data_IF_903194699817
#
_entry.id   IF_903194699817
#
_cell.length_a   1.000
_cell.length_b   1.000
_cell.length_c   1.000
_cell.angle_alpha   90.00
_cell.angle_beta   90.00
_cell.angle_gamma   90.00
#
_symmetry.space_group_name_H-M   'P 1'
#
loop_
_entity.id
_entity.type
_entity.pdbx_description
1 polymer ?
#
# COMPACT_ATOMS: atom_id res chain seq x y z
N UNK A 1 23.19 0.06 39.35
CA UNK A 1 22.37 1.03 37.58
C UNK A 1 23.58 1.96 37.56
N UNK A 2 24.22 2.60 36.37
CA UNK A 2 25.18 3.79 36.54
C UNK A 2 24.34 5.14 36.43
N UNK A 3 23.00 4.88 35.80
CA UNK A 3 21.93 6.06 36.13
C UNK A 3 21.53 6.45 37.06
N UNK A 4 21.68 5.81 38.10
CA UNK A 4 21.34 5.77 39.65
C UNK A 4 22.19 5.93 40.73
N UNK A 5 23.50 6.59 39.93
CA UNK A 5 24.88 6.24 40.60
C UNK A 5 25.82 7.62 40.58
N UNK A 6 25.99 8.52 42.20
CA UNK A 6 26.62 9.76 41.42
C UNK A 6 27.60 9.58 40.99
N UNK A 7 28.23 10.59 39.79
CA UNK A 7 29.35 9.60 38.79
C UNK A 7 30.81 10.77 39.41
N UNK A 8 30.88 10.79 40.28
CA UNK A 8 32.37 10.77 40.70
C UNK A 8 32.67 9.80 41.64
N UNK A 9 31.55 8.46 42.30
CA UNK A 9 31.84 7.66 42.77
C UNK A 9 31.58 6.53 41.71
N UNK A 10 31.21 6.58 40.74
CA UNK A 10 31.19 5.34 39.36
C UNK A 10 32.30 5.57 39.17
N UNK A 11 33.00 7.08 38.89
CA UNK A 11 34.33 7.13 38.04
C UNK A 11 35.40 6.57 38.92
N UNK A 12 35.51 6.22 40.45
CA UNK A 12 36.80 6.42 41.19
C UNK A 12 36.41 4.54 42.10
N UNK A 13 35.27 4.25 41.46
CA UNK A 13 34.89 2.81 41.44
C UNK A 13 35.47 1.77 40.60
N UNK A 14 35.11 2.27 39.21
CA UNK A 14 35.51 1.88 37.96
C UNK A 14 37.08 1.81 37.71
N UNK A 15 38.08 3.42 38.42
CA UNK A 15 39.11 3.13 38.74
C UNK A 15 39.78 2.40 39.35
N UNK A 16 39.19 1.70 40.42
CA UNK A 16 39.72 0.42 41.06
C UNK A 16 39.61 -0.37 40.75
N UNK A 17 39.04 -1.03 40.20
CA UNK A 17 38.25 -2.11 39.59
C UNK A 17 39.81 -1.77 38.50
N UNK A 18 40.00 -0.68 37.64
CA UNK A 18 41.23 -1.42 36.58
C UNK A 18 42.48 -1.04 36.72
N UNK A 19 42.39 -0.55 37.87
CA UNK A 19 43.89 -0.38 38.68
C UNK A 19 44.15 -2.37 39.38
N UNK A 20 43.17 -2.95 39.79
CA UNK A 20 42.87 -4.17 40.53
C UNK A 20 43.16 -5.03 39.40
N UNK A 21 42.77 -4.99 38.01
CA UNK A 21 42.87 -5.69 37.02
C UNK A 21 43.76 -5.95 36.49
N UNK A 22 44.97 -4.85 36.25
CA UNK A 22 46.38 -4.72 36.21
C UNK A 22 46.01 -3.74 34.49
N UNK A 23 44.90 -3.28 33.83
CA UNK A 23 44.19 -2.65 33.00
C UNK A 23 45.57 -2.48 31.94
N UNK A 24 45.79 -2.34 30.72
CA UNK A 24 46.73 -2.66 29.90
C UNK A 24 46.93 -2.92 28.51
N UNK A 25 47.78 -2.84 28.06
CA UNK A 25 47.94 -3.60 26.57
C UNK A 25 48.11 -4.90 26.84
N UNK A 26 47.16 -5.79 26.11
CA UNK A 26 46.99 -7.20 26.09
C UNK A 26 45.91 -7.50 27.13
N UNK A 27 45.43 -6.50 28.03
CA UNK A 27 44.38 -6.72 29.14
C UNK A 27 43.22 -6.07 28.89
N UNK A 28 42.78 -5.37 27.41
CA UNK A 28 41.60 -4.51 27.64
C UNK A 28 40.10 -5.02 28.57
N UNK A 29 40.04 -3.98 29.16
CA UNK A 29 38.41 -4.41 29.91
C UNK A 29 37.40 -3.64 29.13
N UNK A 30 36.07 -3.95 29.66
CA UNK A 30 34.98 -3.58 29.43
C UNK A 30 34.29 -3.11 29.97
N UNK A 31 34.30 -1.86 30.50
CA UNK A 31 33.31 -1.00 31.70
C UNK A 31 31.92 -1.03 30.86
N UNK A 32 30.96 -1.34 31.16
CA UNK A 32 29.42 -1.54 30.88
C UNK A 32 28.94 -0.28 32.01
N UNK A 33 27.99 0.68 31.43
CA UNK A 33 27.28 1.57 31.83
C UNK A 33 25.94 1.33 31.91
N UNK A 34 25.52 0.79 32.26
CA UNK A 34 23.81 0.83 31.81
C UNK A 34 23.02 1.75 32.77
N UNK A 35 22.18 2.25 31.72
CA UNK A 35 20.51 2.89 31.91
C UNK A 35 19.67 2.00 32.34
N UNK A 36 19.69 1.17 33.10
CA UNK A 36 18.75 0.00 33.65
C UNK A 36 17.38 0.50 33.67
N UNK A 37 17.27 1.64 33.87
CA UNK A 37 16.01 2.26 34.09
C UNK A 37 15.89 4.02 33.32
N UNK A 38 15.53 4.33 32.27
CA UNK A 38 15.63 5.43 31.57
C UNK A 38 15.58 7.14 32.49
N UNK A 39 16.22 6.86 33.12
CA UNK A 39 15.72 8.18 34.25
C UNK A 39 15.48 9.55 34.08
N UNK A 40 16.78 9.94 32.81
CA UNK A 40 17.00 11.22 32.02
C UNK A 40 16.27 11.55 30.44
N UNK A 41 17.05 12.25 30.15
CA UNK A 41 16.62 12.71 28.90
C UNK A 41 17.88 12.48 28.27
N UNK A 42 18.02 11.82 26.54
CA UNK A 42 19.15 11.05 26.42
C UNK A 42 20.66 11.83 26.27
N UNK A 43 20.48 13.55 26.37
CA UNK A 43 21.80 14.40 26.12
C UNK A 43 22.34 14.19 27.90
N UNK A 44 21.59 13.81 28.36
CA UNK A 44 22.20 13.84 29.78
C UNK A 44 22.93 12.60 29.65
N UNK A 45 22.05 11.59 29.53
CA UNK A 45 22.62 10.71 29.64
C UNK A 45 24.10 10.20 28.62
N UNK A 46 24.54 10.89 27.53
CA UNK A 46 25.27 11.01 26.61
C UNK A 46 26.35 12.07 27.45
N UNK A 47 26.17 13.44 28.35
CA UNK A 47 27.18 14.01 29.74
C UNK A 47 27.37 13.17 30.76
N UNK A 48 26.66 12.23 31.13
CA UNK A 48 27.40 11.02 32.10
C UNK A 48 28.64 10.21 31.33
N UNK A 49 28.32 9.55 30.30
CA UNK A 49 28.72 8.72 29.31
C UNK A 49 30.54 9.66 28.93
N UNK A 50 30.44 11.15 28.18
CA UNK A 50 31.15 11.72 28.25
C UNK A 50 32.18 12.09 29.17
N UNK A 51 31.10 12.34 30.62
CA UNK A 51 32.29 12.34 31.82
C UNK A 51 32.64 11.10 32.17
N UNK A 52 32.36 10.08 32.40
CA UNK A 52 33.15 8.52 32.33
C UNK A 52 34.13 8.76 31.54
N UNK A 53 34.41 8.45 30.41
CA UNK A 53 35.18 8.78 29.15
C UNK A 53 35.93 9.56 29.41
N UNK A 54 36.18 10.65 30.00
CA UNK A 54 37.15 11.70 30.66
C UNK A 54 37.39 11.01 31.93
N UNK A 55 37.36 10.47 32.86
CA UNK A 55 37.35 10.28 33.97
C UNK A 55 38.16 8.71 34.39
N UNK A 56 37.63 8.17 33.26
CA UNK A 56 38.69 6.47 33.47
C UNK A 56 39.75 6.60 32.81
N UNK A 57 40.83 5.95 33.82
CA UNK A 57 42.25 5.66 33.88
C UNK A 57 41.92 4.64 32.94
N UNK A 58 43.54 4.73 31.99
CA UNK A 58 43.89 3.52 30.83
C UNK A 58 42.64 3.59 29.55
N UNK A 59 41.97 5.02 29.38
CA UNK A 59 40.92 4.58 28.46
C UNK A 59 41.35 4.14 27.14
N UNK A 60 42.35 4.19 26.97
CA UNK A 60 42.83 3.66 25.24
C UNK A 60 43.17 1.96 25.62
N UNK A 61 42.90 1.46 26.43
CA UNK A 61 42.30 0.05 26.93
C UNK A 61 41.68 -0.40 27.55
N UNK A 62 40.45 0.49 27.64
CA UNK A 62 38.96 0.32 27.97
C UNK A 62 38.01 0.48 26.93
N UNK A 63 36.93 -0.50 27.14
CA UNK A 63 36.19 -0.68 25.95
C UNK A 63 34.93 0.21 26.96
N UNK A 64 34.54 0.91 26.48
CA UNK A 64 33.17 1.78 26.66
C UNK A 64 32.21 1.03 26.48
N UNK A 65 31.32 0.87 27.38
CA UNK A 65 29.97 0.08 26.66
C UNK A 65 28.89 0.47 27.08
N UNK A 66 27.55 0.59 26.65
CA UNK A 66 26.47 0.93 27.08
C UNK A 66 25.14 0.21 27.09
N UNK A 67 24.55 0.62 27.85
CA UNK A 67 23.24 -1.07 27.55
C UNK A 67 21.86 0.02 27.99
N UNK A 68 21.19 0.50 27.25
CA UNK A 68 20.00 1.59 28.04
C UNK A 68 18.86 0.73 27.27
N UNK A 69 18.26 1.02 28.77
CA UNK A 69 16.48 0.26 28.74
C UNK A 69 15.69 1.37 27.98
N UNK A 70 14.74 0.94 27.80
CA UNK A 70 13.46 2.07 26.97
C UNK A 70 12.15 2.56 27.51
N UNK A 71 12.49 2.90 28.78
CA UNK A 71 11.74 3.41 29.78
C UNK A 71 10.92 4.47 29.53
N UNK A 72 11.45 5.42 28.72
CA UNK A 72 10.73 6.47 28.02
C UNK A 72 10.60 6.65 26.47
N UNK A 73 10.72 5.45 26.26
CA UNK A 73 10.90 5.56 24.37
C UNK A 73 12.01 6.30 23.95
N UNK A 74 12.99 6.32 24.53
CA UNK A 74 14.45 7.15 24.41
C UNK A 74 15.44 6.55 23.92
N UNK A 75 15.70 5.05 24.29
CA UNK A 75 16.28 4.61 24.12
C UNK A 75 17.36 4.54 23.24
N UNK A 76 17.30 4.62 22.13
CA UNK A 76 17.58 4.34 20.87
C UNK A 76 18.84 5.76 20.65
N UNK A 77 17.91 6.61 20.95
CA UNK A 77 18.48 8.25 20.92
C UNK A 77 19.89 8.37 22.08
N UNK A 78 19.19 7.86 23.24
CA UNK A 78 20.23 7.96 24.15
C UNK A 78 21.62 7.31 24.03
N UNK A 79 21.34 5.97 23.23
CA UNK A 79 22.44 5.04 22.56
C UNK A 79 23.65 6.13 21.58
N UNK A 80 22.46 6.36 20.57
CA UNK A 80 23.28 7.02 19.54
C UNK A 80 24.00 8.74 19.87
N UNK A 81 23.70 9.45 20.69
CA UNK A 81 24.24 10.47 21.56
C UNK A 81 25.30 10.15 22.50
N UNK A 82 25.27 8.36 23.19
CA UNK A 82 26.46 7.84 24.09
C UNK A 82 27.28 7.86 23.69
N UNK A 83 27.46 7.44 21.83
CA UNK A 83 28.24 6.86 20.81
C UNK A 83 29.11 8.22 20.49
N UNK A 84 28.31 9.22 20.29
CA UNK A 84 29.01 10.39 19.91
C UNK A 84 29.61 11.28 21.34
N UNK A 85 29.45 10.79 22.43
CA UNK A 85 30.02 10.81 23.34
C UNK A 85 31.20 10.44 24.19
N UNK A 86 31.47 9.20 23.17
CA UNK A 86 32.67 8.33 23.46
C UNK A 86 32.94 7.04 24.06
N UNK A 87 31.27 6.32 23.61
CA UNK A 87 30.98 4.95 23.93
C UNK A 87 31.51 4.05 22.50
N UNK A 88 32.29 2.98 23.02
CA UNK A 88 32.89 2.23 21.94
C UNK A 88 31.89 0.94 21.34
N UNK A 89 31.20 0.26 22.76
CA UNK A 89 30.08 -0.70 22.20
C UNK A 89 28.58 -0.09 22.61
N UNK A 90 28.41 -1.09 21.85
CA UNK A 90 26.19 -1.24 22.61
C UNK A 90 26.07 -2.62 22.78
N UNK A 91 25.57 -2.62 23.85
CA UNK A 91 24.57 -4.10 24.51
C UNK A 91 23.20 -3.46 24.53
N UNK A 92 22.49 -4.47 23.38
CA UNK A 92 20.71 -4.20 23.20
C UNK A 92 19.92 -5.93 23.10
N UNK A 93 19.48 -5.68 21.97
CA UNK A 93 18.54 -6.77 21.74
C UNK A 93 17.75 -6.40 20.68
N UNK A 94 17.06 -7.52 20.05
CA UNK A 94 16.78 -7.66 18.67
C UNK A 94 15.05 -6.71 18.68
N UNK A 95 14.67 -5.92 18.39
CA UNK A 95 13.08 -5.58 18.44
C UNK A 95 13.10 -4.60 19.80
N UNK A 96 14.11 -4.71 20.62
CA UNK A 96 13.95 -3.93 21.57
C UNK A 96 13.50 -5.05 22.64
N UNK A 97 13.83 -5.90 22.62
CA UNK A 97 12.70 -7.32 23.95
C UNK A 97 13.54 -6.86 25.21
N UNK A 98 12.74 -7.42 25.88
CA UNK A 98 13.50 -7.05 27.76
C UNK A 98 12.63 -6.80 28.47
N UNK A 99 13.10 -6.38 29.66
CA UNK A 99 12.03 -5.82 30.51
C UNK A 99 11.15 -5.18 30.44
N UNK A 100 10.33 -5.08 30.92
CA UNK A 100 9.26 -3.74 31.18
C UNK A 100 9.12 -3.22 29.64
N UNK A 101 9.73 -2.18 29.26
CA UNK A 101 9.84 -1.50 28.07
C UNK A 101 10.28 -1.86 26.99
N UNK A 102 11.40 -2.87 27.61
CA UNK A 102 12.67 -3.46 26.21
C UNK A 102 13.99 -2.59 26.69
N UNK A 103 15.20 -2.96 26.32
CA UNK A 103 16.72 -2.85 26.01
C UNK A 103 16.22 -1.71 24.47
N UNK A 104 17.16 -1.19 24.18
CA UNK A 104 17.72 0.04 23.28
C UNK A 104 17.46 -1.38 21.85
N UNK A 105 16.66 -1.01 21.00
CA UNK A 105 16.31 -1.70 19.51
C UNK A 105 17.84 -1.98 18.78
N UNK A 106 18.65 -2.98 18.89
CA UNK A 106 19.90 -2.94 18.28
C UNK A 106 19.68 -2.79 16.84
N UNK A 107 18.84 -3.21 16.35
CA UNK A 107 18.59 -3.04 14.80
C UNK A 107 18.28 -1.44 14.13
N UNK A 108 17.51 -1.13 14.93
CA UNK A 108 16.97 0.25 14.41
C UNK A 108 18.63 1.29 14.89
N UNK A 109 19.16 0.71 15.78
CA UNK A 109 20.49 1.60 16.20
C UNK A 109 21.26 1.54 14.81
N UNK A 110 21.32 0.37 14.04
CA UNK A 110 22.23 0.00 13.59
C UNK A 110 22.27 0.77 12.29
N UNK A 111 20.51 0.00 11.71
CA UNK A 111 19.97 0.70 10.28
C UNK A 111 20.15 2.43 10.52
N UNK A 112 19.47 3.14 11.46
CA UNK A 112 20.27 4.47 11.97
C UNK A 112 21.20 4.78 11.73
N UNK A 113 22.75 3.70 12.04
CA UNK A 113 23.92 4.30 11.52
C UNK A 113 24.54 4.30 10.03
N UNK A 114 23.95 3.09 9.96
CA UNK A 114 23.92 2.84 8.23
C UNK A 114 22.63 3.84 7.25
N UNK A 115 22.32 4.42 8.03
CA UNK A 115 21.08 5.93 7.10
C UNK A 115 22.26 7.00 6.85
N UNK A 116 23.06 6.74 7.85
CA UNK A 116 24.45 8.15 8.15
C UNK A 116 25.46 7.72 7.52
N UNK A 117 25.60 6.98 6.49
CA UNK A 117 26.92 6.17 6.18
C UNK A 117 28.14 6.13 6.93
N UNK A 118 27.37 5.47 8.25
CA UNK A 118 28.42 4.23 9.27
C UNK A 118 27.62 2.90 8.97
N UNK A 119 28.96 2.18 8.68
CA UNK A 119 28.47 0.62 8.83
C UNK A 119 28.66 0.31 9.93
N UNK A 120 27.64 -0.33 10.36
CA UNK A 120 27.52 -1.04 11.77
C UNK A 120 28.37 -2.24 11.73
N UNK A 121 28.86 -2.68 10.77
CA UNK A 121 29.57 -4.32 10.58
C UNK A 121 28.56 -5.46 11.39
N UNK A 122 27.15 -4.86 10.89
CA UNK A 122 26.47 -6.33 11.02
C UNK A 122 26.01 -6.98 9.64
N UNK A 123 25.25 -8.30 9.32
CA UNK A 123 24.67 -8.84 8.43
C UNK A 123 23.68 -8.60 8.48
N UNK A 124 22.98 -7.52 8.03
CA UNK A 124 21.68 -7.12 8.32
C UNK A 124 20.80 -7.03 7.12
N UNK A 125 21.31 -7.33 5.75
CA UNK A 125 20.53 -7.03 4.27
C UNK A 125 19.35 -7.74 4.23
N UNK A 126 18.58 -8.28 5.14
CA UNK A 126 17.49 -9.30 5.17
C UNK A 126 16.78 -9.45 6.54
N UNK A 127 16.21 -8.21 7.06
CA UNK A 127 15.50 -8.09 8.29
C UNK A 127 13.96 -9.44 8.21
N UNK A 128 13.60 -9.49 7.12
CA UNK A 128 12.30 -10.32 7.08
C UNK A 128 12.91 -11.59 7.81
N UNK A 129 13.88 -12.37 7.67
CA UNK A 129 14.83 -13.36 8.00
C UNK A 129 15.01 -13.47 9.69
N UNK A 130 15.53 -12.36 9.73
CA UNK A 130 15.60 -12.00 11.34
C UNK A 130 14.43 -11.86 12.33
N UNK A 131 13.56 -11.27 11.55
CA UNK A 131 12.00 -11.04 12.36
C UNK A 131 11.64 -12.37 12.38
N UNK A 132 11.61 -13.60 11.43
CA UNK A 132 10.68 -14.78 11.55
C UNK A 132 11.74 -15.38 12.79
N UNK A 133 12.85 -15.18 12.13
CA UNK A 133 13.86 -16.04 13.52
C UNK A 133 13.37 -15.77 15.18
N UNK A 134 13.07 -14.33 14.93
CA UNK A 134 12.67 -13.60 16.97
C UNK A 134 11.45 -14.49 16.87
N UNK A 135 10.25 -14.01 15.94
CA UNK A 135 9.02 -14.40 16.03
C UNK A 135 8.92 -16.04 16.85
N UNK A 136 9.52 -16.95 15.72
CA UNK A 136 9.65 -18.12 16.06
C UNK A 136 10.20 -18.59 17.43
N UNK A 137 11.17 -17.96 18.51
CA UNK A 137 11.99 -17.78 19.17
C UNK A 137 11.29 -17.53 20.46
N UNK A 138 10.65 -16.24 20.13
CA UNK A 138 9.72 -15.45 21.29
C UNK A 138 9.10 -15.56 21.52
N UNK A 139 7.81 -16.40 20.36
CA UNK A 139 6.49 -15.92 20.23
C UNK A 139 5.84 -15.29 20.84
N UNK A 140 6.49 -14.28 20.30
CA UNK A 140 5.85 -12.69 20.20
C UNK A 140 5.97 -11.60 19.12
N UNK A 141 4.89 -11.33 18.44
CA UNK A 141 4.74 -10.49 16.98
C UNK A 141 5.20 -9.32 16.74
N UNK A 142 5.89 -8.62 16.27
CA UNK A 142 6.65 -7.10 15.69
C UNK A 142 5.34 -6.25 15.68
N UNK A 143 5.26 -5.39 16.54
CA UNK A 143 4.47 -4.29 15.72
C UNK A 143 4.39 -3.97 14.74
N UNK A 144 3.47 -3.29 14.07
CA UNK A 144 3.25 -2.85 12.37
C UNK A 144 3.54 -1.88 12.09
N UNK A 145 4.51 -1.40 13.36
CA UNK A 145 4.94 0.15 13.49
C UNK A 145 6.09 0.18 13.87
N UNK A 146 7.19 -1.39 13.88
CA UNK A 146 8.04 -1.37 14.40
C UNK A 146 8.96 -0.50 13.42
N UNK A 147 9.79 0.35 14.15
CA UNK A 147 11.06 1.02 12.71
C UNK A 147 11.63 0.13 11.91
N UNK A 148 11.66 0.13 10.45
CA UNK A 148 12.00 -1.05 9.31
C UNK A 148 11.74 -2.21 9.36
N UNK A 149 11.31 -2.63 10.50
CA UNK A 149 10.77 -4.12 10.45
C UNK A 149 8.96 -4.44 10.49
N UNK A 150 8.25 -3.40 10.88
CA UNK A 150 6.87 -3.32 10.70
C UNK A 150 6.08 -3.14 9.30
N UNK A 151 4.88 -4.11 9.18
CA UNK A 151 4.75 -4.27 8.02
C UNK A 151 4.34 -2.74 7.51
N UNK A 152 4.18 -1.66 8.06
CA UNK A 152 3.25 -0.33 7.76
C UNK A 152 4.37 0.73 8.02
N UNK A 153 5.84 0.33 7.61
CA UNK A 153 6.74 1.55 7.57
C UNK A 153 7.41 1.80 6.37
N UNK A 154 7.32 1.08 4.96
CA UNK A 154 7.08 1.35 4.11
C UNK A 154 6.68 1.32 3.19
N UNK A 155 5.29 1.87 3.83
CA UNK A 155 3.77 2.03 3.26
C UNK A 155 3.60 3.59 3.21
N UNK A 156 2.83 4.28 2.45
CA UNK A 156 2.17 5.84 1.94
C UNK A 156 0.73 5.41 1.72
N UNK A 157 0.12 6.03 2.91
CA UNK A 157 -1.31 6.37 2.96
C UNK A 157 -2.14 7.28 1.80
N UNK A 158 -1.49 8.61 2.03
CA UNK A 158 -1.54 9.69 1.20
C UNK A 158 -1.17 9.42 -0.38
N UNK A 159 -1.95 9.43 -1.53
CA UNK A 159 -1.57 10.03 -3.02
C UNK A 159 -0.45 10.90 -3.04
N UNK A 160 -0.67 11.75 -2.16
CA UNK A 160 0.62 13.01 -2.32
C UNK A 160 2.11 12.56 -1.89
N UNK A 161 2.09 11.64 -0.63
CA UNK A 161 3.25 10.82 -0.63
C UNK A 161 3.75 9.82 -1.61
N UNK A 162 2.58 9.43 -2.00
CA UNK A 162 3.22 8.07 -3.02
C UNK A 162 3.33 8.79 -4.60
N UNK A 163 3.42 9.78 -4.56
CA UNK A 163 3.68 10.92 -6.00
C UNK A 163 4.86 11.19 -5.51
N UNK A 164 5.52 11.66 -4.85
CA UNK A 164 6.30 11.97 -4.31
C UNK A 164 7.84 11.02 -4.46
N UNK A 165 7.31 9.94 -3.56
CA UNK A 165 8.25 8.59 -3.54
C UNK A 165 8.64 8.22 -4.94
N UNK A 166 7.52 8.08 -6.06
CA UNK A 166 7.41 7.69 -7.14
C UNK A 166 8.84 8.80 -8.22
N UNK A 167 8.18 10.13 -7.89
CA UNK A 167 8.90 10.90 -8.43
C UNK A 167 10.63 10.85 -8.25
N UNK A 168 10.58 10.91 -6.80
CA UNK A 168 12.33 10.51 -6.25
C UNK A 168 12.88 9.47 -6.81
N UNK A 169 12.49 8.48 -6.95
CA UNK A 169 12.95 7.27 -7.64
C UNK A 169 13.19 7.48 -8.79
N UNK A 170 12.57 8.03 -9.63
CA UNK A 170 12.36 8.33 -10.82
C UNK A 170 13.79 9.43 -11.33
N UNK A 171 13.79 10.33 -10.50
CA UNK A 171 14.81 11.32 -10.36
C UNK A 171 16.18 11.03 -10.26
N UNK A 172 16.47 10.09 -8.95
CA UNK A 172 17.36 9.35 -8.73
C UNK A 172 18.12 8.31 -9.84
N UNK A 173 17.25 7.39 -10.64
CA UNK A 173 17.52 6.87 -11.75
C UNK A 173 17.81 7.56 -12.57
N UNK A 174 17.12 8.78 -13.00
CA UNK A 174 17.92 9.41 -14.03
C UNK A 174 19.20 10.16 -13.86
N UNK A 175 19.75 10.55 -12.78
CA UNK A 175 21.07 11.14 -12.09
C UNK A 175 21.93 10.01 -11.83
N UNK A 176 21.57 9.12 -11.95
CA UNK A 176 21.98 7.81 -11.08
C UNK A 176 22.99 8.10 -10.07
N UNK A 177 22.09 8.76 -9.05
CA UNK A 177 22.38 9.11 -8.16
C UNK A 177 22.68 7.74 -7.03
N UNK A 178 24.03 7.45 -6.34
CA UNK A 178 24.45 6.85 -5.44
C UNK A 178 24.23 7.00 -4.01
N UNK A 179 23.32 8.27 -3.77
CA UNK A 179 23.01 8.58 -2.72
C UNK A 179 21.75 7.88 -2.37
N UNK A 180 20.84 7.44 -1.22
CA UNK A 180 19.37 7.70 -1.17
C UNK A 180 18.72 8.84 -0.85
N UNK A 181 17.98 9.59 -2.14
CA UNK A 181 17.39 10.91 -1.50
C UNK A 181 16.12 11.11 -1.76
N UNK A 182 14.85 9.61 -2.07
CA UNK A 182 13.40 9.72 -2.24
C UNK A 182 13.14 10.12 -0.66
N UNK A 183 12.13 10.70 -1.32
CA UNK A 183 11.00 11.42 0.33
C UNK A 183 10.36 10.24 0.74
N UNK A 184 10.39 10.63 2.06
CA UNK A 184 9.68 9.67 3.06
C UNK A 184 9.94 8.20 3.48
N UNK A 185 11.08 8.03 2.92
CA UNK A 185 11.42 6.54 2.96
C UNK A 185 13.27 7.22 3.72
N UNK A 186 13.61 7.03 4.69
CA UNK A 186 14.81 6.76 5.48
C UNK A 186 15.89 6.30 4.61
N UNK A 187 15.74 5.07 4.18
CA UNK A 187 16.96 4.27 3.46
C UNK A 187 15.99 3.66 2.20
N UNK A 188 17.14 2.88 1.20
CA UNK A 188 16.38 1.78 0.34
C UNK A 188 16.08 0.81 0.92
N UNK A 189 15.20 0.70 0.79
CA UNK A 189 13.96 -0.64 1.23
C UNK A 189 14.94 -2.33 0.79
N UNK A 190 15.85 -1.98 -0.40
CA UNK A 190 16.48 -3.08 -1.04
C UNK A 190 17.04 -3.25 0.39
N UNK A 191 18.26 -2.37 0.52
CA UNK A 191 19.03 -2.54 1.14
C UNK A 191 19.10 -3.21 2.77
N UNK A 192 17.90 -3.59 3.21
CA UNK A 192 17.43 -4.13 4.24
C UNK A 192 16.28 -5.41 3.95
N UNK A 193 16.65 -6.32 2.56
CA UNK A 193 15.70 -6.77 2.14
C UNK A 193 13.88 -7.06 1.61
N UNK A 194 13.82 -6.08 1.90
CA UNK A 194 12.34 -5.33 2.05
C UNK A 194 11.76 -4.80 0.63
N UNK A 195 10.66 -4.11 -0.02
CA UNK A 195 10.43 -3.62 -0.87
C UNK A 195 9.51 -2.31 -0.76
N UNK A 196 9.57 -1.19 -1.29
CA UNK A 196 8.45 -0.37 -1.22
C UNK A 196 7.20 -0.82 -1.37
N UNK A 197 6.18 -0.73 -0.48
CA UNK A 197 4.96 -1.52 -1.55
C UNK A 197 4.29 -0.47 -1.30
N UNK A 198 3.51 0.38 -2.07
CA UNK A 198 2.48 1.05 -2.25
C UNK A 198 1.19 0.49 -1.76
N UNK A 199 1.10 -0.31 -0.49
CA UNK A 199 0.10 -0.69 0.05
C UNK A 199 -0.82 0.56 0.39
N UNK A 200 -1.71 1.05 -0.78
CA UNK A 200 -2.59 2.26 -0.14
C UNK A 200 -3.95 1.41 0.52
N UNK A 201 -3.73 1.00 1.93
CA UNK A 201 -4.90 1.22 3.08
C UNK A 201 -5.76 2.64 2.78
N UNK A 202 -6.87 2.63 2.48
CA UNK A 202 -7.92 3.34 2.05
C UNK A 202 -8.67 3.60 3.17
N UNK A 203 -8.29 4.49 4.29
CA UNK A 203 -8.94 5.36 5.18
C UNK A 203 -10.05 6.10 4.75
N UNK A 204 -10.86 7.10 5.78
CA UNK A 204 -11.60 8.34 5.34
C UNK A 204 -10.51 9.27 5.32
N UNK A 205 -9.42 9.41 5.78
CA UNK A 205 -8.03 10.66 5.63
C UNK A 205 -7.35 10.24 4.46
N UNK A 206 -7.62 9.00 3.62
CA UNK A 206 -7.13 8.57 1.99
C UNK A 206 -7.92 9.37 1.19
N UNK A 207 -7.24 10.52 0.43
CA UNK A 207 -7.98 11.69 -0.11
C UNK A 207 -8.14 10.57 -1.58
N UNK A 208 -8.91 11.93 -2.81
CA UNK A 208 -9.63 10.85 -3.72
C UNK A 208 -8.86 10.09 -4.69
N UNK A 209 -6.83 10.87 -4.66
CA UNK A 209 -6.37 9.96 -5.11
C UNK A 209 -5.93 8.42 -4.96
N UNK A 210 -5.96 8.41 -3.87
CA UNK A 210 -5.78 6.78 -3.59
C UNK A 210 -6.55 5.75 -3.86
N UNK A 211 -7.67 5.77 -4.13
CA UNK A 211 -8.35 4.60 -4.86
C UNK A 211 -8.47 4.54 -6.54
N UNK A 212 -8.07 5.45 -6.97
CA UNK A 212 -7.65 5.75 -8.81
C UNK A 212 -6.03 5.24 -8.59
N UNK A 213 -5.23 5.19 -7.68
CA UNK A 213 -3.85 4.69 -7.49
C UNK A 213 -3.78 2.85 -7.24
N UNK A 214 -4.77 2.40 -6.48
CA UNK A 214 -4.80 1.19 -5.65
C UNK A 214 -5.21 0.48 -7.19
N UNK A 215 -6.79 0.94 -8.06
CA UNK A 215 -7.03 0.61 -8.85
C UNK A 215 -6.12 0.06 -10.50
N UNK A 216 -5.33 1.17 -10.58
CA UNK A 216 -4.13 1.03 -11.73
C UNK A 216 -3.37 0.69 -10.98
N UNK A 217 -2.18 0.63 -10.29
CA UNK A 217 -1.19 -0.04 -9.76
C UNK A 217 -0.73 -1.25 -9.18
N UNK A 218 -2.40 -1.65 -8.80
CA UNK A 218 -2.52 -3.48 -8.67
C UNK A 218 -3.00 -3.84 -9.42
N UNK A 219 -4.14 -3.61 -10.20
CA UNK A 219 -5.46 -4.36 -10.99
C UNK A 219 -5.26 -3.72 -11.91
N UNK A 220 -4.56 -2.72 -12.60
CA UNK A 220 -4.45 -2.05 -14.08
C UNK A 220 -5.26 -1.83 -14.65
N UNK A 221 -6.70 -1.04 -13.57
CA UNK A 221 -7.67 -0.06 -14.30
C UNK A 221 -8.02 1.45 -13.93
N UNK A 222 -7.46 1.91 -15.57
CA UNK A 222 -7.09 3.49 -15.31
C UNK A 222 -8.21 3.88 -15.40
N UNK A 223 -8.67 4.31 -14.42
CA UNK A 223 -10.00 5.15 -13.99
C UNK A 223 -10.03 6.28 -14.82
N UNK A 224 -11.39 6.70 -15.28
CA UNK A 224 -11.83 7.95 -16.02
C UNK A 224 -11.53 8.85 -14.31
N UNK A 225 -11.40 10.32 -15.27
CA UNK A 225 -11.60 11.06 -13.82
C UNK A 225 -12.68 11.72 -13.27
N UNK A 226 -14.09 11.63 -13.56
CA UNK A 226 -14.87 11.76 -13.28
C UNK A 226 -15.70 10.29 -11.98
N UNK A 227 -15.14 8.76 -13.33
CA UNK A 227 -15.41 7.58 -12.43
C UNK A 227 -14.32 7.75 -11.00
N UNK A 228 -12.97 8.34 -11.41
CA UNK A 228 -12.18 8.39 -10.20
C UNK A 228 -12.71 9.28 -8.77
N UNK A 229 -13.74 9.85 -9.43
CA UNK A 229 -14.01 11.06 -8.26
C UNK A 229 -15.74 10.06 -7.18
N UNK A 230 -16.36 9.39 -8.57
CA UNK A 230 -17.80 8.90 -7.81
C UNK A 230 -17.48 7.54 -7.29
N UNK A 231 -16.16 6.65 -7.27
CA UNK A 231 -15.88 5.50 -6.61
C UNK A 231 -15.61 6.06 -5.75
N UNK A 232 -14.40 7.10 -5.69
CA UNK A 232 -13.49 7.63 -4.33
C UNK A 232 -15.00 7.94 -3.27
N UNK A 233 -15.48 8.19 -3.53
CA UNK A 233 -16.79 9.08 -2.63
C UNK A 233 -17.33 7.59 -2.06
N UNK A 234 -17.62 6.64 -3.29
CA UNK A 234 -17.96 5.89 -2.84
C UNK A 234 -17.38 4.75 -1.44
N UNK A 235 -15.97 4.59 -1.87
CA UNK A 235 -15.27 3.75 -0.84
C UNK A 235 -14.93 4.39 0.17
N UNK A 236 -15.07 5.88 0.48
CA UNK A 236 -14.83 6.49 1.20
C UNK A 236 -16.02 6.46 1.95
N UNK A 237 -17.17 6.65 2.05
CA UNK A 237 -18.39 6.57 2.41
C UNK A 237 -18.56 5.04 3.32
N UNK A 238 -18.03 4.03 2.97
CA UNK A 238 -17.80 2.75 2.97
C UNK A 238 -16.71 2.29 4.44
N UNK A 239 -16.35 3.22 4.35
CA UNK A 239 -14.54 3.21 5.43
C UNK A 239 -14.73 4.39 6.82
N UNK A 240 -16.03 4.83 6.17
CA UNK A 240 -16.55 5.90 7.58
C UNK A 240 -17.09 4.44 8.39
N UNK A 241 -17.86 4.04 7.76
CA UNK A 241 -18.90 2.72 8.36
C UNK A 241 -18.46 1.68 9.10
N UNK A 242 -17.45 1.12 8.17
CA UNK A 242 -16.63 -0.33 8.59
C UNK A 242 -15.38 -0.33 8.75
N UNK A 243 -14.59 1.01 8.90
CA UNK A 243 -13.58 1.14 8.86
C UNK A 243 -11.91 1.16 7.56
N UNK A 244 -11.16 0.76 8.12
CA UNK A 244 -10.15 0.49 7.08
C UNK A 244 -10.39 -0.88 5.62
N UNK A 245 -10.73 0.05 4.53
CA UNK A 245 -11.27 -1.22 3.09
C UNK A 245 -9.39 -1.71 2.68
N UNK A 246 -9.59 -2.56 2.12
CA UNK A 246 -8.53 -3.33 2.00
C UNK A 246 -8.26 -3.22 0.33
N UNK A 247 -7.11 -3.19 -0.27
CA UNK A 247 -7.21 -3.02 -1.99
C UNK A 247 -7.99 -4.20 -2.89
N UNK A 248 -7.73 -5.42 -2.17
CA UNK A 248 -8.47 -6.65 -2.69
C UNK A 248 -10.34 -6.27 -2.37
N UNK A 249 -10.78 -5.93 -1.04
CA UNK A 249 -12.13 -5.28 -1.38
C UNK A 249 -12.72 -4.03 -2.13
N UNK A 250 -11.49 -2.99 -2.18
CA UNK A 250 -11.99 -2.02 -3.07
C UNK A 250 -11.67 -2.89 -4.89
N UNK A 251 -11.29 -3.45 -5.07
CA UNK A 251 -11.37 -4.03 -6.44
C UNK A 251 -12.65 -5.01 -6.29
N UNK A 252 -12.86 -5.84 -5.61
CA UNK A 252 -14.23 -6.37 -5.54
C UNK A 252 -15.77 -5.55 -5.24
N UNK A 253 -15.85 -4.54 -4.73
CA UNK A 253 -16.80 -3.65 -4.70
C UNK A 253 -16.80 -2.76 -6.27
N UNK A 254 -15.46 -2.43 -6.77
CA UNK A 254 -15.68 -2.08 -8.45
C UNK A 254 -16.02 -3.16 -9.15
N UNK A 255 -15.57 -4.00 -8.78
CA UNK A 255 -16.54 -5.73 -10.19
C UNK A 255 -17.64 -5.18 -9.83
N UNK A 256 -18.17 -5.56 -8.62
CA UNK A 256 -19.63 -5.70 -8.29
C UNK A 256 -20.33 -4.41 -8.78
N UNK A 257 -19.96 -3.30 -8.53
CA UNK A 257 -20.65 -1.95 -9.16
C UNK A 257 -20.75 -2.11 -10.65
N UNK A 258 -19.38 -2.01 -11.08
CA UNK A 258 -19.24 -1.20 -12.53
C UNK A 258 -19.33 -2.44 -13.68
N UNK A 259 -18.98 -3.64 -13.12
CA UNK A 259 -18.15 -4.42 -14.32
C UNK A 259 -18.86 -5.21 -14.63
N UNK A 260 -19.39 -5.87 -13.37
CA UNK A 260 -20.95 -7.35 -13.46
C UNK A 260 -21.86 -7.14 -13.14
N UNK A 261 -21.99 -5.80 -13.43
CA UNK A 261 -23.71 -5.77 -13.09
C UNK A 261 -24.82 -6.13 -14.70
N UNK A 262 -25.00 -7.69 -14.40
CA UNK A 262 -25.75 -7.88 -15.43
C UNK A 262 -27.05 -8.74 -14.81
N UNK A 263 -27.63 -7.70 -14.20
CA UNK A 263 -29.04 -7.67 -13.88
C UNK A 263 -29.80 -6.22 -14.03
N UNK A 264 -30.60 -5.72 -14.18
CA UNK A 264 -31.68 -6.89 -15.01
C UNK A 264 -31.50 -7.49 -16.03
N UNK A 265 -30.88 -6.48 -16.97
CA UNK A 265 -30.19 -7.02 -18.49
C UNK A 265 -28.80 -6.95 -18.65
N UNK A 266 -28.78 -8.16 -19.39
CA UNK A 266 -27.73 -8.81 -19.67
C UNK A 266 -27.02 -9.33 -20.81
N UNK A 267 -26.45 -8.31 -21.73
CA UNK A 267 -25.19 -8.30 -22.81
C UNK A 267 -24.66 -9.88 -23.13
N UNK A 268 -25.18 -10.69 -24.12
CA UNK A 268 -25.14 -11.95 -24.47
C UNK A 268 -24.24 -11.85 -25.79
N UNK A 269 -24.66 -11.26 -27.06
CA UNK A 269 -24.22 -11.83 -28.20
C UNK A 269 -24.52 -10.57 -29.02
N UNK A 270 -24.37 -10.04 -30.15
CA UNK A 270 -24.44 -9.33 -31.74
C UNK A 270 -24.11 -9.83 -32.51
N UNK A 271 -24.69 -9.19 -33.92
CA UNK A 271 -23.96 -9.25 -35.09
C UNK A 271 -24.33 -8.07 -35.77
N UNK A 272 -23.50 -7.60 -36.47
CA UNK A 272 -23.46 -6.61 -37.18
C UNK A 272 -22.82 -6.33 -38.47
N UNK A 273 -23.43 -5.94 -39.16
CA UNK A 273 -23.49 -5.51 -40.96
C UNK A 273 -23.66 -3.96 -41.26
N UNK A 274 -22.22 -3.43 -41.92
CA UNK A 274 -21.77 -2.57 -42.51
C UNK A 274 -22.06 -2.44 -43.63
N UNK A 275 -22.70 -1.56 -44.13
CA UNK A 275 -23.02 -0.91 -45.16
C UNK A 275 -21.91 0.22 -45.55
N UNK A 276 -21.50 0.55 -46.75
CA UNK A 276 -20.76 1.66 -47.23
C UNK A 276 -21.32 2.94 -47.78
N UNK A 277 -21.65 3.88 -47.45
CA UNK A 277 -22.59 5.28 -48.08
C UNK A 277 -21.99 6.31 -48.90
N UNK A 278 -20.78 5.76 -48.86
CA UNK A 278 -19.97 6.69 -49.88
C UNK A 278 -18.94 7.55 -48.83
N UNK A 279 -17.95 8.68 -49.88
CA UNK A 279 -17.68 9.14 -48.42
C UNK A 279 -16.71 8.77 -47.43
N UNK A 280 -16.69 7.74 -47.13
CA UNK A 280 -15.94 6.63 -45.95
C UNK A 280 -16.53 6.87 -44.64
N UNK A 281 -18.38 7.23 -45.06
CA UNK A 281 -18.89 7.14 -44.41
C UNK A 281 -19.80 5.79 -44.45
N UNK A 282 -20.18 4.88 -42.75
CA UNK A 282 -20.53 3.53 -42.84
C UNK A 282 -22.14 3.64 -41.92
N UNK A 283 -22.91 2.97 -42.54
CA UNK A 283 -24.12 2.72 -41.73
C UNK A 283 -24.10 1.10 -41.34
N UNK A 284 -24.10 0.79 -39.78
CA UNK A 284 -23.86 -0.16 -39.22
C UNK A 284 -25.20 -0.65 -38.76
N UNK A 285 -25.63 -1.92 -39.16
CA UNK A 285 -26.65 -2.63 -38.14
C UNK A 285 -26.32 -3.15 -37.39
N UNK A 286 -26.28 -3.35 -35.93
CA UNK A 286 -26.62 -4.72 -34.91
C UNK A 286 -27.87 -4.83 -34.56
N UNK A 287 -27.85 -6.58 -34.76
CA UNK A 287 -28.73 -7.30 -34.51
C UNK A 287 -28.14 -7.69 -33.01
N UNK A 288 -28.69 -7.26 -31.81
CA UNK A 288 -28.45 -7.66 -30.16
C UNK A 288 -28.97 -8.97 -29.71
N UNK A 289 -28.71 -10.04 -28.94
CA UNK A 289 -28.96 -10.76 -28.12
C UNK A 289 -28.69 -10.29 -26.54
N UNK A 290 -29.80 -10.32 -25.57
CA UNK A 290 -29.59 -9.98 -24.12
C UNK A 290 -30.54 -10.61 -23.62
N UNK A 291 -30.40 -10.81 -21.98
CA UNK A 291 -31.00 -11.39 -21.04
C UNK A 291 -31.96 -9.68 -20.74
N UNK A 292 -33.47 -10.34 -20.29
CA UNK A 292 -34.13 -9.38 -19.75
C UNK A 292 -34.59 -10.25 -18.48
N UNK A 293 -34.24 -9.92 -16.76
CA UNK A 293 -34.73 -10.73 -15.71
C UNK A 293 -34.67 -12.49 -16.73
N UNK A 294 -33.61 -12.61 -16.97
CA UNK A 294 -33.49 -14.18 -17.39
C UNK A 294 -34.19 -14.89 -18.51
N UNK A 295 -34.81 -13.79 -19.10
CA UNK A 295 -35.52 -14.70 -20.34
C UNK A 295 -34.79 -13.83 -21.84
N UNK A 296 -34.16 -14.27 -22.65
CA UNK A 296 -33.83 -14.45 -23.60
C UNK A 296 -34.73 -13.21 -24.68
N UNK A 297 -34.19 -12.04 -25.06
CA UNK A 297 -34.73 -11.23 -25.65
C UNK A 297 -33.47 -10.60 -27.11
N UNK A 298 -34.26 -9.70 -27.88
CA UNK A 298 -33.48 -9.35 -29.12
C UNK A 298 -34.02 -8.07 -29.75
N UNK A 299 -33.06 -6.97 -30.12
CA UNK A 299 -33.76 -5.72 -30.91
C UNK A 299 -32.57 -5.44 -31.92
N UNK A 300 -32.93 -4.60 -32.75
CA UNK A 300 -31.85 -3.87 -33.64
C UNK A 300 -31.39 -2.73 -33.62
N UNK A 301 -30.82 -2.28 -34.13
CA UNK A 301 -30.43 -0.78 -33.99
C UNK A 301 -29.32 -0.69 -35.38
N UNK A 302 -29.68 0.93 -35.77
CA UNK A 302 -28.73 1.46 -36.51
C UNK A 302 -28.03 2.67 -36.34
N UNK A 303 -26.85 2.95 -36.67
CA UNK A 303 -25.93 3.97 -36.26
C UNK A 303 -24.52 4.12 -37.22
N UNK A 304 -23.71 4.67 -36.89
CA UNK A 304 -22.75 5.26 -37.70
C UNK A 304 -22.01 4.22 -37.31
N UNK A 305 -21.57 2.84 -36.44
CA UNK A 305 -20.57 1.90 -35.99
C UNK A 305 -21.37 1.43 -34.82
N UNK A 306 -21.03 0.02 -34.30
CA UNK A 306 -21.41 -0.98 -33.89
C UNK A 306 -21.90 -0.68 -32.01
N UNK A 307 -21.46 0.80 -31.50
CA UNK A 307 -21.49 1.02 -30.24
C UNK A 307 -22.95 1.92 -30.80
N UNK A 308 -23.25 3.10 -31.49
CA UNK A 308 -23.84 3.63 -31.95
C UNK A 308 -25.12 3.15 -32.08
N UNK A 309 -25.01 2.02 -33.07
CA UNK A 309 -25.91 1.11 -33.29
C UNK A 309 -27.40 0.62 -32.12
N UNK A 310 -26.03 0.21 -31.59
CA UNK A 310 -26.25 -0.41 -29.93
C UNK A 310 -27.27 0.38 -29.35
N UNK A 311 -26.70 1.49 -28.67
CA UNK A 311 -27.39 2.90 -28.25
C UNK A 311 -28.68 3.07 -28.60
N UNK A 312 -29.23 3.55 -29.96
CA UNK A 312 -29.80 3.28 -31.00
C UNK A 312 -31.28 2.55 -30.31
N UNK A 313 -30.83 1.11 -30.91
CA UNK A 313 -31.56 0.32 -30.68
C UNK A 313 -31.74 0.07 -29.31
N UNK A 314 -31.28 0.26 -27.82
CA UNK A 314 -31.36 -0.46 -26.17
C UNK A 314 -32.42 1.26 -26.34
N UNK A 315 -32.16 1.94 -26.46
CA UNK A 315 -32.79 3.34 -26.14
C UNK A 315 -34.34 3.34 -26.90
N UNK A 316 -34.48 2.20 -27.91
CA UNK A 316 -36.06 2.42 -28.71
C UNK A 316 -36.76 1.29 -27.65
N UNK A 317 -35.84 0.12 -27.27
CA UNK A 317 -35.96 -1.25 -27.05
C UNK A 317 -36.71 -0.51 -25.35
N UNK A 318 -36.10 -0.33 -24.70
CA UNK A 318 -36.09 0.36 -23.04
C UNK A 318 -37.09 1.03 -23.23
N UNK A 319 -37.40 1.79 -24.00
CA UNK A 319 -37.65 3.28 -24.37
C UNK A 319 -37.50 4.52 -23.13
N UNK A 320 -36.19 4.77 -23.28
CA UNK A 320 -34.96 5.38 -22.68
C UNK A 320 -34.49 6.51 -23.57
N UNK A 321 -34.13 7.65 -22.66
CA UNK A 321 -33.19 8.61 -23.90
C UNK A 321 -31.97 8.42 -23.31
N UNK A 322 -30.96 8.43 -24.37
CA UNK A 322 -29.59 8.44 -23.79
C UNK A 322 -28.61 8.80 -24.45
N UNK A 323 -27.35 9.14 -23.71
CA UNK A 323 -26.40 9.75 -24.97
C UNK A 323 -25.11 9.08 -24.16
N UNK A 324 -24.12 8.87 -24.36
CA UNK A 324 -22.66 8.82 -24.30
C UNK A 324 -22.02 10.02 -24.03
N UNK A 325 -21.80 10.46 -23.36
CA UNK A 325 -20.75 11.55 -22.63
C UNK A 325 -19.38 11.40 -22.88
N UNK A 326 -18.60 10.29 -22.38
CA UNK A 326 -17.19 9.82 -22.56
C UNK A 326 -16.89 8.28 -22.47
N UNK A 327 -16.58 8.23 -23.57
CA UNK A 327 -15.71 6.71 -23.89
C UNK A 327 -14.15 6.56 -23.75
N UNK A 328 -13.83 5.93 -22.62
CA UNK A 328 -12.07 4.91 -22.78
C UNK A 328 -12.15 3.95 -23.04
N UNK A 329 -10.90 3.49 -23.39
CA UNK A 329 -10.61 1.91 -23.48
C UNK A 329 -9.11 1.62 -23.19
N UNK A 330 -8.43 0.25 -22.58
CA UNK A 330 -7.26 0.23 -22.61
C UNK A 330 -7.09 -1.21 -22.86
N UNK A 331 -6.06 -1.83 -22.74
CA UNK A 331 -5.34 -3.02 -22.88
C UNK A 331 -5.50 -3.11 -21.09
N UNK A 332 -6.25 -4.39 -20.65
CA UNK A 332 -5.82 -4.92 -19.22
C UNK A 332 -4.72 -5.56 -19.03
N UNK A 333 -2.70 -5.85 -18.65
CA UNK A 333 -2.63 -6.28 -18.72
C UNK A 333 -1.87 -6.43 -20.04
N UNK A 334 -0.30 -7.06 -20.15
CA UNK A 334 0.63 -7.24 -22.29
C UNK A 334 0.82 -8.54 -22.08
N UNK A 335 0.59 -8.36 -23.90
CA UNK A 335 0.60 -9.71 -24.28
C UNK A 335 -0.17 -9.55 -25.74
N UNK A 336 -0.49 -10.74 -26.34
CA UNK A 336 -1.32 -11.34 -27.19
C UNK A 336 -2.69 -11.32 -27.06
N UNK A 337 -3.13 -12.13 -25.83
CA UNK A 337 -4.20 -12.71 -25.49
C UNK A 337 -4.75 -11.15 -23.96
N UNK A 338 -4.61 -10.48 -24.20
CA UNK A 338 -5.10 -9.01 -23.24
C UNK A 338 -6.40 -9.12 -23.34
N UNK A 339 -6.90 -8.49 -22.24
CA UNK A 339 -8.48 -8.00 -22.22
C UNK A 339 -8.58 -6.66 -22.40
N UNK A 340 -9.16 -6.00 -22.97
CA UNK A 340 -9.71 -4.82 -23.65
C UNK A 340 -10.78 -4.45 -22.06
N UNK A 341 -10.41 -3.41 -21.65
CA UNK A 341 -11.83 -2.71 -20.06
C UNK A 341 -12.47 -1.71 -21.38
N UNK A 342 -13.34 -1.38 -21.16
CA UNK A 342 -14.04 0.17 -21.64
C UNK A 342 -14.77 0.85 -20.57
N UNK A 343 -14.56 2.14 -20.22
CA UNK A 343 -15.21 2.56 -19.40
C UNK A 343 -16.48 3.21 -20.63
N UNK A 344 -17.75 3.46 -20.08
CA UNK A 344 -18.78 3.99 -20.53
C UNK A 344 -19.02 5.09 -20.10
N UNK A 345 -19.56 6.56 -20.30
CA UNK A 345 -20.03 7.16 -18.75
C UNK A 345 -21.49 7.68 -19.40
N UNK A 346 -22.92 7.17 -19.40
CA UNK A 346 -23.90 7.78 -19.93
C UNK A 346 -24.81 9.04 -19.40
N UNK A 347 -25.38 9.79 -19.74
CA UNK A 347 -26.52 10.77 -19.64
C UNK A 347 -27.44 10.32 -19.78
N UNK A 348 -28.58 10.28 -18.82
CA UNK A 348 -30.20 10.05 -18.95
C UNK A 348 -30.38 11.43 -19.32
N UNK A 349 -31.08 11.74 -20.80
CA UNK A 349 -31.58 13.31 -21.16
C UNK A 349 -32.11 13.51 -20.31
N UNK A 350 -33.28 12.78 -20.23
CA UNK A 350 -34.53 13.41 -19.43
C UNK A 350 -34.42 13.55 -18.14
N UNK A 351 -33.74 12.51 -17.18
CA UNK A 351 -33.23 13.24 -15.69
C UNK A 351 -32.28 13.99 -15.72
N UNK A 352 -31.75 13.75 -16.35
CA UNK A 352 -29.97 15.15 -15.81
C UNK A 352 -29.28 13.80 -15.35
N UNK A 353 -29.47 13.41 -14.73
CA UNK A 353 -28.18 11.71 -14.41
C UNK A 353 -27.46 11.08 -15.13
N UNK A 354 -25.86 11.58 -14.51
CA UNK A 354 -25.07 9.98 -15.61
C UNK A 354 -24.98 9.07 -14.60
N UNK A 355 -24.04 7.87 -15.12
CA UNK A 355 -23.67 6.48 -14.73
C UNK A 355 -23.08 6.32 -15.18
N UNK A 356 -21.24 5.79 -14.99
CA UNK A 356 -20.15 5.00 -14.97
C UNK A 356 -21.06 3.78 -15.51
N UNK A 357 -20.59 2.82 -16.27
CA UNK A 357 -20.30 1.36 -16.92
C UNK A 357 -19.17 1.00 -17.35
N UNK A 358 -18.24 -0.57 -17.23
CA UNK A 358 -17.42 -0.99 -17.01
C UNK A 358 -17.47 -2.32 -18.11
N UNK A 359 -16.67 -2.57 -18.98
CA UNK A 359 -16.92 -3.96 -20.00
C UNK A 359 -15.56 -4.56 -19.86
N UNK A 360 -15.29 -5.55 -19.47
CA UNK A 360 -14.21 -6.18 -19.93
C UNK A 360 -14.76 -7.72 -20.89
N UNK A 361 -13.65 -7.98 -22.24
CA UNK A 361 -13.70 -8.60 -23.29
C UNK A 361 -12.10 -8.80 -23.94
N UNK A 362 -11.96 -9.85 -24.48
CA UNK A 362 -10.81 -10.10 -25.12
C UNK A 362 -11.63 -9.19 -27.15
N UNK A 363 -12.43 -9.15 -27.04
CA UNK A 363 -12.67 -8.06 -27.91
C UNK A 363 -13.36 -6.54 -27.62
N UNK A 364 -12.90 -5.68 -28.25
CA UNK A 364 -13.03 -4.01 -28.15
C UNK A 364 -14.60 -3.87 -28.43
N UNK A 365 -15.06 -4.29 -29.12
CA UNK A 365 -16.88 -3.78 -29.59
C UNK A 365 -17.48 -4.51 -28.37
N UNK A 366 -17.24 -5.99 -27.89
CA UNK A 366 -18.30 -6.32 -26.92
C UNK A 366 -17.77 -5.91 -25.17
N UNK A 367 -16.48 -5.50 -25.36
CA UNK A 367 -16.23 -4.75 -24.11
C UNK A 367 -16.69 -3.56 -23.91
N UNK A 368 -17.14 -2.88 -25.07
CA UNK A 368 -17.42 -1.56 -25.04
C UNK A 368 -19.23 -2.10 -24.66
N UNK A 369 -19.66 -2.66 -25.43
CA UNK A 369 -21.63 -3.00 -25.19
C UNK A 369 -21.69 -3.54 -23.72
N UNK A 370 -20.68 -4.54 -23.27
CA UNK A 370 -21.11 -5.09 -21.95
C UNK A 370 -20.68 -3.41 -21.01
N UNK A 371 -20.15 -2.63 -20.92
CA UNK A 371 -19.70 -1.11 -20.22
C UNK A 371 -21.61 -0.38 -20.79
N UNK A 372 -22.04 -0.59 -21.23
CA UNK A 372 -23.03 -0.25 -22.11
C UNK A 372 -24.07 -0.53 -21.23
N UNK A 373 -24.46 -1.80 -21.41
CA UNK A 373 -25.05 -2.40 -20.20
C UNK A 373 -25.37 -2.40 -19.10
N UNK A 374 -24.11 -2.18 -18.58
CA UNK A 374 -23.30 -1.61 -17.06
C UNK A 374 -24.07 -0.72 -16.81
N UNK A 375 -23.70 0.44 -17.31
CA UNK A 375 -24.24 2.11 -16.97
C UNK A 375 -25.92 1.50 -17.08
N UNK A 376 -26.13 1.44 -17.83
CA UNK A 376 -28.15 1.40 -18.02
C UNK A 376 -28.75 0.53 -16.95
N UNK A 377 -27.92 -0.29 -16.30
CA UNK A 377 -28.33 -1.25 -15.05
C UNK A 377 -28.08 -0.30 -14.19
N UNK A 378 -27.01 0.33 -13.76
CA UNK A 378 -27.07 1.00 -12.92
C UNK A 378 -27.76 2.35 -12.88
N UNK A 379 -28.16 3.00 -13.80
CA UNK A 379 -28.74 3.97 -14.23
C UNK A 379 -30.75 4.22 -14.02
N UNK A 380 -30.99 2.98 -14.90
CA UNK A 380 -32.26 2.50 -14.81
C UNK A 380 -32.88 1.46 -13.52
N UNK A 381 -32.08 1.10 -13.29
CA UNK A 381 -32.71 -0.37 -12.58
C UNK A 381 -31.53 -0.25 -11.54
N UNK A 382 -31.32 0.92 -10.59
CA UNK A 382 -30.10 0.73 -9.05
C UNK A 382 -30.58 -0.53 -8.18
N UNK A 383 -31.67 -0.68 -7.99
CA UNK A 383 -32.01 -1.26 -7.13
C UNK A 383 -31.53 -2.45 -7.30
N UNK A 384 -32.16 -3.02 -8.19
CA UNK A 384 -31.87 -4.20 -9.03
C UNK A 384 -29.91 -4.90 -8.84
N UNK A 385 -29.23 -3.70 -9.73
CA UNK A 385 -28.21 -3.75 -9.53
C UNK A 385 -27.45 -4.02 -8.51
N UNK A 386 -27.79 -2.95 -7.50
CA UNK A 386 -27.02 -2.84 -6.15
C UNK A 386 -27.68 -3.60 -5.86
N UNK A 387 -28.60 -4.98 -5.31
CA UNK A 387 -29.02 -6.52 -4.88
C UNK A 387 -28.07 -7.35 -5.04
N UNK A 388 -27.75 -7.39 -6.48
CA UNK A 388 -26.98 -8.36 -7.59
C UNK A 388 -25.73 -7.99 -6.91
N UNK A 389 -25.02 -6.98 -6.96
CA UNK A 389 -23.73 -6.64 -6.30
C UNK A 389 -23.61 -7.05 -4.80
N UNK A 390 -23.94 -6.72 -4.01
CA UNK A 390 -24.26 -6.84 -2.75
C UNK A 390 -23.71 -8.78 -2.29
N UNK A 391 -25.21 -9.46 -3.61
CA UNK A 391 -24.82 -10.92 -3.54
C UNK A 391 -23.73 -11.45 -3.95
N UNK A 392 -23.19 -10.96 -4.66
CA UNK A 392 -21.70 -10.80 -5.22
C UNK A 392 -20.40 -11.43 -4.18
N UNK A 393 -20.40 -10.03 -3.60
CA UNK A 393 -19.56 -9.41 -2.52
C UNK A 393 -19.77 -10.71 -1.37
N UNK A 394 -20.73 -10.95 -0.93
CA UNK A 394 -21.09 -11.94 0.31
C UNK A 394 -20.59 -13.30 -0.29
N UNK A 395 -21.22 -13.68 -1.37
CA UNK A 395 -20.84 -14.74 -2.09
C UNK A 395 -18.92 -15.18 -2.50
N UNK A 396 -18.39 -14.17 -2.23
CA UNK A 396 -17.09 -14.31 -2.22
C UNK A 396 -16.24 -14.06 -1.21
N UNK A 397 -16.95 -13.37 -0.08
CA UNK A 397 -16.10 -13.30 1.20
C UNK A 397 -17.26 -14.99 1.89
N UNK A 398 -17.90 -15.17 1.27
CA UNK A 398 -18.11 -16.82 1.75
C UNK A 398 -17.16 -17.95 1.77
N UNK A 399 -16.29 -17.71 0.75
CA UNK A 399 -15.45 -18.45 -0.08
C UNK A 399 -16.44 -19.38 -0.99
N UNK A 400 -17.16 -19.15 -1.56
CA UNK A 400 -18.43 -19.68 -2.59
C UNK A 400 -17.30 -18.96 -4.42
N UNK A 401 -17.39 -19.92 -4.95
CA UNK A 401 -17.03 -19.63 -6.24
C UNK A 401 -17.92 -19.50 -7.02
N UNK A 402 -18.57 -18.07 -7.83
CA UNK A 402 -19.55 -17.88 -8.51
C UNK A 402 -19.64 -19.06 -9.75
N UNK A 403 -18.64 -19.51 -10.08
CA UNK A 403 -18.59 -20.64 -11.57
C UNK A 403 -19.43 -21.85 -11.05
N UNK A 404 -19.92 -22.00 -9.12
CA UNK A 404 -20.47 -23.36 -9.27
C UNK A 404 -21.95 -23.48 -9.25
N UNK A 405 -22.36 -22.29 -9.08
CA UNK A 405 -23.99 -21.79 -9.43
C UNK A 405 -24.56 -21.74 -11.21
N UNK A 406 -23.83 -21.61 -11.44
CA UNK A 406 -24.30 -21.78 -13.21
C UNK A 406 -23.42 -22.95 -13.34
N UNK A 407 -24.52 -23.88 -13.05
CA UNK A 407 -24.00 -24.97 -13.94
C UNK A 407 -23.66 -25.16 -15.27
N UNK A 408 -23.13 -25.63 -16.15
CA UNK A 408 -23.21 -26.22 -17.60
C UNK A 408 -24.52 -25.51 -18.65
N UNK A 409 -24.79 -24.96 -19.25
CA UNK A 409 -25.49 -25.18 -20.00
C UNK A 409 -25.25 -23.89 -21.07
#
# INVERSE_FOLDING_TARGET
>A
SFTGTEMDYAAEICNAVLDAWECGEGREVIINLPSTVEMNTPNVYADQIEYMSKHLKYREHVILSVHPHNDRGEGVAATELALLAGADRVEGTLFGNGERTGNVDILTLAYNMFSQGVDPKLELEDINSIKEVYERCTKMTIPPRQPYAGALVFTAFSGSHQDAINKGVQAMNERQSTIWEVPYLPIDPADIGRKYEPIVRINSQSGKGGVAFVMDAQFGYKLPKGMQREFADYIQALSEQEGEVSPQEIYDIFQAEYVETKEPIHFKNIRTTDTENGDDTYTTMAHVTYLNHGSMEHFDGVGNGPIDAVISGLAEELKINIKVLDYQEHALGTGSNVKAVSYIHLLDVDSGKTSYGVGLSSNITRSSIRGLFSAVNRMFFPEEAEAAGKMRVEQKKAGQNPRDLFGNS
#
